data_IF_767565181817
#
_entry.id   IF_767565181817
#
_cell.length_a   1.000
_cell.length_b   1.000
_cell.length_c   1.000
_cell.angle_alpha   90.00
_cell.angle_beta   90.00
_cell.angle_gamma   90.00
#
_symmetry.space_group_name_H-M   'P 1'
#
loop_
_entity.id
_entity.type
_entity.pdbx_description
1 polymer ?
#
# COMPACT_ATOMS: atom_id res chain seq x y z
N UNK A 1 -1.97 18.03 -25.90
CA UNK A 1 -3.34 18.13 -26.21
C UNK A 1 -2.92 19.33 -26.88
N UNK A 2 -4.05 19.53 -28.49
CA UNK A 2 -4.57 21.31 -28.69
C UNK A 2 -6.02 21.38 -28.34
N UNK A 3 -5.99 22.81 -28.04
CA UNK A 3 -7.26 23.58 -27.64
C UNK A 3 -6.94 24.74 -27.96
N UNK A 4 -8.20 25.42 -28.72
CA UNK A 4 -8.17 26.61 -29.48
C UNK A 4 -6.85 26.81 -30.32
N UNK A 5 -6.26 25.94 -31.47
CA UNK A 5 -4.97 26.06 -31.91
C UNK A 5 -3.98 26.22 -31.08
N UNK A 6 -4.07 25.83 -29.71
CA UNK A 6 -2.47 26.59 -28.68
C UNK A 6 -2.26 24.85 -28.10
N UNK A 7 -0.89 24.54 -28.42
CA UNK A 7 -0.68 23.18 -27.70
C UNK A 7 -0.54 23.88 -25.73
N UNK A 8 -1.29 22.67 -25.07
CA UNK A 8 -1.03 22.98 -23.99
C UNK A 8 0.01 21.94 -23.23
N UNK A 9 1.02 22.42 -22.93
CA UNK A 9 1.46 21.18 -21.49
C UNK A 9 1.43 21.09 -20.41
N UNK A 10 0.65 20.23 -20.11
CA UNK A 10 0.14 19.86 -19.12
C UNK A 10 0.92 18.66 -18.07
N UNK A 11 1.43 19.09 -17.31
CA UNK A 11 2.44 17.72 -16.52
C UNK A 11 1.34 17.25 -15.73
N UNK A 12 1.12 16.38 -15.93
CA UNK A 12 0.25 14.93 -14.42
C UNK A 12 1.07 14.16 -14.16
N UNK A 13 0.94 13.71 -12.64
CA UNK A 13 1.49 13.21 -11.62
C UNK A 13 0.50 12.53 -11.09
N UNK A 14 0.26 10.79 -11.80
CA UNK A 14 0.05 9.85 -11.34
C UNK A 14 0.35 9.26 -10.12
N UNK A 15 -0.04 8.64 -9.06
CA UNK A 15 0.23 8.02 -7.74
C UNK A 15 -0.46 7.02 -7.41
N UNK A 16 0.06 5.98 -7.75
CA UNK A 16 -0.35 4.21 -7.56
C UNK A 16 -0.08 3.94 -6.38
N UNK A 17 -1.29 3.61 -5.19
CA UNK A 17 -1.18 3.30 -4.15
C UNK A 17 -1.11 1.98 -4.07
N UNK A 18 -0.79 1.89 -2.42
CA UNK A 18 -0.97 0.09 -2.25
C UNK A 18 -2.09 -0.87 -2.62
N UNK A 19 -2.83 -0.18 -2.76
CA UNK A 19 -4.44 -0.07 -2.45
C UNK A 19 -5.20 -0.46 -3.72
N UNK A 20 -3.63 -0.61 -4.70
CA UNK A 20 -4.25 -0.22 -6.64
C UNK A 20 -3.77 -2.08 -6.68
N UNK A 21 -5.21 -2.64 -7.01
CA UNK A 21 -6.20 -1.99 -7.99
C UNK A 21 -7.88 -1.95 -7.18
N UNK A 22 -7.59 -2.11 -6.31
CA UNK A 22 -8.83 -2.00 -5.19
C UNK A 22 -9.57 -0.54 -4.90
N UNK A 23 -8.58 0.16 -4.69
CA UNK A 23 -8.66 1.74 -5.07
C UNK A 23 -7.70 2.50 -6.37
N UNK A 24 -8.92 3.04 -6.60
CA UNK A 24 -8.18 3.73 -8.33
C UNK A 24 -6.81 5.17 -8.02
N UNK A 25 -5.86 5.31 -9.02
CA UNK A 25 -4.71 6.30 -8.88
C UNK A 25 -5.00 6.93 -8.50
N UNK A 26 -4.79 8.43 -7.66
CA UNK A 26 -4.96 9.56 -7.61
C UNK A 26 -4.02 10.40 -8.62
N UNK A 27 -4.57 11.29 -9.33
CA UNK A 27 -4.13 12.24 -10.12
C UNK A 27 -4.13 13.88 -9.89
N UNK A 28 -2.74 14.03 -10.21
CA UNK A 28 -2.72 16.03 -9.85
C UNK A 28 -2.13 16.39 -10.87
N UNK A 29 -2.29 17.36 -10.98
CA UNK A 29 -1.98 18.48 -12.35
C UNK A 29 -0.45 19.03 -11.42
N UNK A 30 0.71 19.26 -12.47
CA UNK A 30 1.87 20.21 -11.67
C UNK A 30 2.19 21.51 -12.16
N UNK A 31 1.67 22.72 -11.72
CA UNK A 31 1.28 23.42 -12.39
C UNK A 31 2.85 24.05 -12.28
N UNK A 32 3.14 24.86 -13.42
CA UNK A 32 5.04 24.70 -13.93
C UNK A 32 4.63 26.54 -13.27
N UNK A 33 5.69 27.08 -13.02
CA UNK A 33 5.92 28.70 -12.10
C UNK A 33 4.56 29.55 -13.08
N UNK A 34 4.96 29.59 -14.52
CA UNK A 34 3.80 30.39 -15.34
C UNK A 34 2.49 29.74 -15.55
N UNK A 35 1.92 29.09 -14.90
CA UNK A 35 0.31 27.81 -14.87
C UNK A 35 -0.38 28.21 -13.74
N UNK A 36 -1.30 28.84 -13.89
CA UNK A 36 -2.30 29.38 -13.34
C UNK A 36 -3.51 28.52 -13.59
N UNK A 37 -3.82 27.98 -12.80
CA UNK A 37 -5.26 27.25 -12.60
C UNK A 37 -6.21 28.28 -12.29
N UNK A 38 -7.15 28.13 -13.23
CA UNK A 38 -8.50 29.01 -13.00
C UNK A 38 -9.50 28.37 -11.97
N UNK A 39 -9.79 29.02 -10.86
CA UNK A 39 -10.87 29.19 -9.83
C UNK A 39 -11.86 29.86 -10.26
N UNK A 40 -13.24 28.86 -9.75
CA UNK A 40 -13.63 27.48 -9.70
C UNK A 40 -13.32 26.59 -10.76
N UNK A 41 -12.64 25.91 -10.54
CA UNK A 41 -12.26 24.80 -12.01
C UNK A 41 -13.17 23.59 -11.63
N UNK A 42 -13.78 23.06 -12.89
CA UNK A 42 -15.15 22.10 -12.32
C UNK A 42 -14.14 20.35 -12.11
N UNK A 43 -13.10 20.46 -12.61
CA UNK A 43 -12.44 19.03 -12.18
C UNK A 43 -11.43 18.75 -11.82
N UNK A 44 -10.69 19.76 -11.10
CA UNK A 44 -9.26 20.25 -10.26
C UNK A 44 -9.56 21.21 -9.17
N UNK A 45 -9.24 20.60 -8.16
CA UNK A 45 -9.37 21.03 -6.53
C UNK A 45 -8.65 22.13 -6.37
N UNK A 46 -8.67 23.25 -5.23
CA UNK A 46 -7.37 24.25 -5.00
C UNK A 46 -5.87 22.94 -4.36
N UNK A 47 -6.13 21.99 -4.47
CA UNK A 47 -4.73 21.12 -4.21
C UNK A 47 -4.38 20.89 -5.33
N UNK A 48 -5.26 20.77 -6.38
CA UNK A 48 -4.64 20.34 -7.81
C UNK A 48 -5.19 19.26 -8.16
N UNK A 49 -5.69 18.45 -7.01
CA UNK A 49 -5.95 17.20 -7.40
C UNK A 49 -7.10 17.03 -8.83
N UNK A 50 -6.83 16.06 -9.55
CA UNK A 50 -8.09 15.71 -10.84
C UNK A 50 -8.99 14.95 -9.94
N UNK A 51 -10.55 15.86 -10.54
CA UNK A 51 -11.54 15.17 -9.70
C UNK A 51 -12.54 14.13 -10.64
N UNK A 52 -11.52 13.38 -11.51
CA UNK A 52 -12.01 12.23 -12.67
C UNK A 52 -12.49 10.66 -12.37
N UNK A 53 -12.27 10.69 -11.18
CA UNK A 53 -12.46 9.26 -10.76
C UNK A 53 -13.36 9.11 -10.01
N UNK A 54 -14.34 10.26 -9.59
CA UNK A 54 -15.67 9.96 -8.70
C UNK A 54 -17.18 9.95 -9.94
N UNK A 55 -16.94 10.94 -11.23
CA UNK A 55 -17.83 10.65 -11.70
C UNK A 55 -18.08 10.14 -13.14
N UNK A 56 -17.12 9.26 -13.72
CA UNK A 56 -17.76 7.78 -14.04
C UNK A 56 -17.78 6.81 -13.72
N UNK A 57 -19.14 6.20 -12.81
CA UNK A 57 -19.20 5.11 -13.10
C UNK A 57 -18.56 3.96 -13.77
N UNK A 58 -17.47 3.59 -13.07
CA UNK A 58 -16.49 2.18 -13.14
C UNK A 58 -17.36 1.20 -12.47
N UNK A 59 -18.25 0.35 -12.81
CA UNK A 59 -18.88 -0.40 -12.13
C UNK A 59 -18.06 -1.45 -11.60
N UNK A 60 -17.92 -1.44 -10.28
CA UNK A 60 -17.34 -2.83 -9.47
C UNK A 60 -18.32 -2.55 -8.43
N UNK A 61 -18.95 -3.75 -8.15
CA UNK A 61 -20.24 -4.09 -7.74
C UNK A 61 -20.54 -3.45 -5.81
N UNK A 62 -20.81 -2.83 -5.63
CA UNK A 62 -21.87 -3.49 -4.68
C UNK A 62 -23.53 -2.08 -4.43
N UNK A 63 -24.66 -2.52 -4.85
CA UNK A 63 -25.86 -2.04 -4.50
C UNK A 63 -26.17 -2.07 -3.38
N UNK A 64 -26.68 -0.63 -2.71
CA UNK A 64 -26.96 -0.61 -1.51
C UNK A 64 -26.82 0.06 -0.26
N UNK A 65 -27.56 1.08 -0.28
CA UNK A 65 -28.47 1.70 0.83
C UNK A 65 -28.43 3.08 0.25
N UNK A 66 -29.80 3.34 -0.19
CA UNK A 66 -30.44 5.03 -0.10
C UNK A 66 -30.86 4.54 1.51
N UNK A 67 -30.35 5.74 2.09
CA UNK A 67 -31.29 6.28 3.43
C UNK A 67 -32.61 7.12 2.87
N UNK A 68 -33.85 6.76 3.92
CA UNK A 68 -35.19 8.08 3.25
C UNK A 68 -34.77 9.24 4.58
N UNK A 69 -35.38 10.39 3.89
CA UNK A 69 -35.42 11.25 5.01
C UNK A 69 -36.22 11.32 5.65
N UNK A 70 -36.27 11.67 6.91
CA UNK A 70 -36.93 12.21 8.65
C UNK A 70 -37.49 13.31 8.29
N UNK A 71 -38.94 14.01 8.08
CA UNK A 71 -39.54 14.70 8.78
C UNK A 71 -39.66 15.18 10.42
N UNK A 72 -39.59 16.60 10.71
CA UNK A 72 -39.26 16.58 12.11
C UNK A 72 -41.08 16.36 12.83
N UNK A 73 -40.93 15.32 13.57
CA UNK A 73 -42.01 15.25 14.84
C UNK A 73 -41.91 16.23 15.79
N UNK A 74 -42.91 16.65 16.20
CA UNK A 74 -43.75 18.14 17.55
C UNK A 74 -44.40 16.77 17.96
N UNK A 75 -43.70 16.29 19.73
CA UNK A 75 -44.42 15.75 20.42
C UNK A 75 -45.04 16.90 21.51
N UNK A 76 -46.44 16.62 21.69
CA UNK A 76 -46.93 17.45 23.15
C UNK A 76 -47.12 16.71 24.23
N UNK A 77 -47.23 17.71 25.33
CA UNK A 77 -46.99 17.36 27.13
C UNK A 77 -47.97 16.43 27.49
N UNK A 78 -47.83 15.69 28.51
CA UNK A 78 -48.15 14.66 29.13
C UNK A 78 -48.83 14.74 30.93
N UNK A 79 -49.46 14.34 30.61
CA UNK A 79 -50.47 14.65 31.97
C UNK A 79 -50.88 14.41 33.52
N UNK A 80 -51.17 14.71 34.21
CA UNK A 80 -52.21 14.57 35.71
C UNK A 80 -51.41 14.64 36.71
N UNK A 81 -51.56 15.53 37.48
CA UNK A 81 -50.97 15.77 38.99
C UNK A 81 -51.67 16.67 39.93
N UNK A 82 -53.24 16.93 40.46
CA UNK A 82 -53.54 17.26 41.71
C UNK A 82 -54.20 18.56 41.77
N UNK A 83 -55.19 18.82 42.54
CA UNK A 83 -55.96 19.77 43.48
C UNK A 83 -56.70 20.92 42.18
N UNK A 84 -57.85 21.09 42.72
CA UNK A 84 -58.57 20.82 43.45
C UNK A 84 -59.78 21.67 43.84
N UNK A 85 -61.24 21.45 44.18
CA UNK A 85 -62.15 22.57 44.64
C UNK A 85 -63.03 22.93 43.41
N UNK A 86 -64.28 22.88 42.67
CA UNK A 86 -65.43 23.67 42.85
C UNK A 86 -65.60 24.65 43.70
N UNK A 87 -66.03 26.07 43.57
CA UNK A 87 -66.81 26.67 44.57
C UNK A 87 -67.22 28.10 43.03
N UNK A 88 -68.47 28.18 43.60
CA UNK A 88 -69.27 29.28 42.32
C UNK A 88 -68.55 30.76 42.84
N UNK A 89 -69.84 31.32 41.99
CA UNK A 89 -69.15 32.93 41.56
C UNK A 89 -69.53 33.90 42.37
N UNK A 90 -69.14 35.02 42.80
CA UNK A 90 -70.11 36.56 43.26
C UNK A 90 -69.45 37.34 42.37
N UNK A 91 -70.85 37.98 42.88
CA UNK A 91 -71.29 39.13 41.67
C UNK A 91 -70.21 40.71 41.52
N UNK A 92 -70.22 41.35 40.53
CA UNK A 92 -69.04 42.49 40.88
C UNK A 92 -69.93 43.76 41.84
N UNK A 93 -69.15 43.97 42.70
CA UNK A 93 -69.22 44.90 43.52
C UNK A 93 -67.86 45.78 43.66
N UNK A 94 -67.63 46.79 42.61
CA UNK A 94 -66.92 48.26 42.45
C UNK A 94 -66.29 48.50 43.90
N UNK A 95 -64.84 48.53 44.39
CA UNK A 95 -64.69 49.33 45.04
C UNK A 95 -64.96 50.45 45.45
N UNK A 96 -65.72 50.89 46.17
CA UNK A 96 -65.73 52.57 46.56
C UNK A 96 -64.36 53.08 46.37
N UNK A 97 -64.34 54.29 45.77
CA UNK A 97 -63.35 55.29 46.19
C UNK A 97 -63.07 55.45 47.40
N UNK A 98 -62.12 54.81 48.03
CA UNK A 98 -61.11 55.71 49.45
C UNK A 98 -60.54 56.43 48.58
N UNK A 99 -60.54 58.27 49.34
CA UNK A 99 -59.62 58.63 48.89
C UNK A 99 -58.17 58.30 49.15
N UNK A 100 -57.36 57.64 48.68
CA UNK A 100 -56.49 57.63 49.20
C UNK A 100 -55.46 58.43 48.92
N UNK A 101 -54.65 59.12 50.34
CA UNK A 101 -53.51 60.44 50.68
C UNK A 101 -53.29 60.08 49.10
N UNK A 102 -53.07 61.21 48.18
CA UNK A 102 -52.20 61.31 46.77
C UNK A 102 -50.81 60.73 46.99
N UNK A 103 -50.48 61.13 48.19
CA UNK A 103 -48.52 60.92 49.11
C UNK A 103 -49.05 59.21 48.80
N UNK A 104 -49.59 58.56 49.50
CA UNK A 104 -49.81 57.27 49.93
C UNK A 104 -49.41 56.37 48.03
N UNK A 105 -50.38 56.86 47.57
CA UNK A 105 -50.32 56.17 46.08
C UNK A 105 -49.73 56.70 45.02
N UNK A 106 -48.39 57.86 45.39
CA UNK A 106 -47.29 57.92 44.73
C UNK A 106 -46.00 57.45 45.28
N UNK A 107 -46.15 56.80 46.65
CA UNK A 107 -45.05 56.35 47.25
C UNK A 107 -45.27 54.60 46.61
N UNK A 108 -46.43 54.12 46.61
CA UNK A 108 -46.88 52.70 45.82
C UNK A 108 -46.34 52.48 44.70
N UNK A 109 -46.73 53.69 43.90
CA UNK A 109 -46.61 53.29 42.18
C UNK A 109 -44.78 53.83 42.67
N UNK A 110 -44.35 54.67 42.84
CA UNK A 110 -42.59 55.07 43.05
C UNK A 110 -42.21 53.56 43.31
N UNK A 111 -42.98 52.71 44.80
CA UNK A 111 -41.89 51.56 45.04
C UNK A 111 -42.42 50.64 43.94
N UNK A 112 -43.66 50.54 43.50
CA UNK A 112 -43.58 49.38 42.49
C UNK A 112 -42.73 49.60 40.85
N UNK A 113 -42.51 51.21 41.03
CA UNK A 113 -41.18 51.24 39.67
C UNK A 113 -40.12 50.83 39.89
N UNK A 114 -39.92 51.10 41.41
CA UNK A 114 -38.58 51.05 41.61
C UNK A 114 -38.01 49.50 41.81
N UNK A 115 -39.01 48.50 42.15
CA UNK A 115 -39.43 46.74 42.24
C UNK A 115 -39.49 46.29 40.65
N UNK A 116 -39.97 47.13 39.49
CA UNK A 116 -40.22 46.70 38.46
C UNK A 116 -38.37 47.12 37.36
N UNK A 117 -38.23 48.03 37.61
CA UNK A 117 -36.60 48.02 36.85
C UNK A 117 -35.94 47.36 37.89
N UNK A 118 -36.07 47.18 39.38
CA UNK A 118 -34.98 46.29 39.59
C UNK A 118 -35.02 44.47 39.59
N UNK A 119 -35.91 43.93 39.01
CA UNK A 119 -36.97 43.15 38.36
C UNK A 119 -36.11 42.72 37.05
N UNK A 120 -36.50 44.29 36.19
CA UNK A 120 -35.90 44.46 34.40
C UNK A 120 -34.51 43.95 34.86
N UNK A 121 -33.63 44.74 35.42
CA UNK A 121 -32.36 44.64 35.99
C UNK A 121 -31.82 43.24 36.24
N UNK A 122 -32.26 42.74 37.26
CA UNK A 122 -31.74 41.62 37.20
C UNK A 122 -32.52 40.43 36.33
N UNK A 123 -33.28 40.70 35.31
CA UNK A 123 -33.41 39.51 34.33
C UNK A 123 -32.15 39.59 33.54
N UNK A 124 -31.79 41.12 33.01
CA UNK A 124 -31.01 41.53 31.85
C UNK A 124 -29.18 40.72 32.55
N UNK A 125 -29.45 41.07 33.84
CA UNK A 125 -27.92 40.35 34.17
C UNK A 125 -27.92 38.84 34.59
N UNK A 126 -28.91 38.68 34.48
CA UNK A 126 -29.10 36.71 34.68
C UNK A 126 -29.22 36.47 32.87
N UNK A 127 -29.60 36.87 32.37
CA UNK A 127 -29.79 36.50 30.71
C UNK A 127 -28.37 37.14 30.43
N UNK A 128 -27.43 38.27 30.50
CA UNK A 128 -25.92 38.44 30.22
C UNK A 128 -25.29 37.13 30.69
N UNK A 129 -25.14 36.94 32.24
CA UNK A 129 -24.39 35.67 32.70
C UNK A 129 -24.71 34.10 31.96
N UNK A 130 -26.00 33.79 31.38
CA UNK A 130 -26.55 32.61 30.85
C UNK A 130 -25.83 32.58 29.85
N UNK A 131 -25.77 34.19 28.89
CA UNK A 131 -24.78 33.73 27.67
C UNK A 131 -23.43 33.85 27.54
N UNK A 132 -22.51 34.81 28.79
CA UNK A 132 -21.59 34.12 28.95
C UNK A 132 -21.42 32.79 29.46
N UNK A 133 -22.19 31.96 30.25
CA UNK A 133 -22.13 30.31 30.57
C UNK A 133 -21.94 29.92 29.24
N UNK A 134 -22.97 29.93 28.30
CA UNK A 134 -22.90 29.49 27.47
C UNK A 134 -22.12 29.71 26.10
N UNK A 135 -21.54 30.79 26.10
CA UNK A 135 -19.90 31.22 25.97
C UNK A 135 -19.08 30.09 25.87
N UNK A 136 -18.60 29.77 27.23
CA UNK A 136 -17.53 29.28 28.03
C UNK A 136 -18.21 28.29 28.11
N UNK A 137 -19.04 27.20 28.00
CA UNK A 137 -19.46 26.20 27.59
C UNK A 137 -19.16 25.17 26.28
N UNK A 138 -19.37 26.45 25.22
CA UNK A 138 -18.86 25.92 23.69
C UNK A 138 -17.67 26.01 23.55
N UNK A 139 -16.65 27.25 24.19
CA UNK A 139 -15.53 27.29 24.09
C UNK A 139 -14.76 25.88 24.80
N UNK A 140 -15.00 25.40 26.08
CA UNK A 140 -14.82 24.64 26.77
C UNK A 140 -15.08 23.49 25.85
N UNK A 141 -15.83 22.83 24.84
CA UNK A 141 -16.39 21.99 24.10
C UNK A 141 -14.98 21.83 22.85
N UNK A 142 -15.09 22.83 22.56
CA UNK A 142 -14.26 22.77 21.30
C UNK A 142 -12.62 22.46 21.86
N UNK A 143 -12.37 22.94 23.46
CA UNK A 143 -10.91 22.94 23.81
C UNK A 143 -10.77 21.28 23.60
N UNK A 144 -11.79 20.68 24.62
CA UNK A 144 -11.92 18.98 24.52
C UNK A 144 -11.69 18.10 23.41
N UNK A 145 -12.50 19.07 22.00
CA UNK A 145 -12.36 18.20 21.14
C UNK A 145 -11.35 18.14 20.62
N UNK A 146 -10.49 19.43 20.49
CA UNK A 146 -9.15 19.75 19.86
C UNK A 146 -7.75 18.67 20.41
N UNK A 147 -7.99 18.59 22.07
CA UNK A 147 -7.79 17.85 22.88
C UNK A 147 -7.03 16.59 22.64
N UNK A 148 -8.93 15.74 22.39
CA UNK A 148 -8.83 14.60 21.92
C UNK A 148 -8.59 14.56 20.46
N UNK A 149 -8.45 15.39 19.49
CA UNK A 149 -8.16 15.42 18.19
C UNK A 149 -6.43 15.27 18.33
N UNK A 150 -5.75 15.53 19.21
CA UNK A 150 -4.83 16.37 19.61
C UNK A 150 -3.67 14.58 20.59
N UNK A 151 -4.47 14.36 21.18
CA UNK A 151 -4.20 13.10 21.63
C UNK A 151 -4.31 11.80 20.92
N UNK A 152 -4.99 11.98 20.15
CA UNK A 152 -5.10 10.82 18.91
C UNK A 152 -4.26 11.26 17.80
N UNK A 153 -3.95 12.44 17.45
CA UNK A 153 -2.45 12.44 16.65
C UNK A 153 -1.54 11.93 17.15
N UNK A 154 -0.88 12.17 18.54
CA UNK A 154 0.17 11.92 19.16
C UNK A 154 0.57 10.48 19.20
N UNK A 155 -0.28 9.60 19.31
CA UNK A 155 -1.03 8.40 19.41
C UNK A 155 -0.32 8.13 18.07
N UNK A 156 -1.22 7.84 16.85
CA UNK A 156 -0.78 7.81 15.36
C UNK A 156 0.74 8.14 15.57
N UNK A 157 1.00 8.97 15.52
CA UNK A 157 2.15 9.24 15.44
C UNK A 157 3.11 8.27 16.11
N UNK A 158 3.25 8.28 17.26
CA UNK A 158 3.95 7.09 18.24
C UNK A 158 4.54 5.90 17.73
N UNK A 159 2.77 5.27 16.98
CA UNK A 159 2.85 3.99 16.28
C UNK A 159 3.60 4.03 15.49
N UNK A 160 3.15 5.10 14.50
CA UNK A 160 4.05 5.21 13.01
C UNK A 160 5.71 5.31 13.73
N UNK A 161 6.20 5.96 14.70
CA UNK A 161 7.73 5.67 15.00
C UNK A 161 7.78 4.40 15.32
N UNK A 162 7.47 3.74 16.72
CA UNK A 162 7.89 2.23 16.81
C UNK A 162 7.24 1.59 15.57
N UNK A 163 6.56 1.82 14.20
CA UNK A 163 6.97 0.82 13.25
C UNK A 163 8.30 1.16 12.34
N UNK A 164 8.46 2.26 12.31
CA UNK A 164 9.92 2.97 11.17
C UNK A 164 10.86 2.38 12.31
N UNK A 165 10.84 2.19 13.29
CA UNK A 165 12.02 2.14 14.28
C UNK A 165 12.28 0.71 14.27
N UNK A 166 11.63 -0.39 13.96
CA UNK A 166 10.92 -1.68 13.99
C UNK A 166 11.44 -2.17 12.48
N UNK A 167 11.53 -1.74 11.12
CA UNK A 167 11.42 -1.23 10.09
C UNK A 167 13.19 -1.04 9.90
N UNK A 168 13.96 -0.30 10.77
CA UNK A 168 15.13 0.01 10.49
C UNK A 168 15.63 -1.21 11.45
N UNK A 169 15.13 -1.45 12.31
CA UNK A 169 15.98 -2.57 12.61
C UNK A 169 16.22 -3.91 11.83
N UNK A 170 14.99 -4.30 11.24
CA UNK A 170 15.11 -4.87 10.57
C UNK A 170 15.96 -4.81 9.06
N UNK A 171 16.06 -3.51 8.45
CA UNK A 171 17.35 -3.48 7.67
C UNK A 171 18.66 -3.25 7.99
N UNK A 172 18.83 -2.69 9.28
CA UNK A 172 20.13 -3.21 9.56
C UNK A 172 20.75 -4.39 9.95
N UNK A 173 19.98 -5.21 10.52
CA UNK A 173 19.84 -7.15 10.82
C UNK A 173 20.25 -7.24 9.38
N UNK A 174 19.32 -7.17 8.21
CA UNK A 174 19.64 -7.76 7.14
C UNK A 174 21.16 -7.06 6.31
N UNK A 175 20.99 -5.38 6.26
CA UNK A 175 22.43 -5.22 6.11
C UNK A 175 23.53 -6.48 6.70
N UNK A 176 23.72 -6.38 8.19
CA UNK A 176 24.79 -6.89 8.31
C UNK A 176 24.87 -8.43 8.08
N UNK A 177 23.75 -9.17 7.76
CA UNK A 177 23.30 -10.32 6.95
C UNK A 177 24.50 -10.57 5.46
N UNK A 178 23.78 -9.57 4.75
CA UNK A 178 24.88 -9.44 3.52
C UNK A 178 25.84 -8.82 3.66
N UNK A 179 26.03 -8.00 4.59
CA UNK A 179 27.60 -7.60 4.70
C UNK A 179 28.71 -9.13 5.23
N UNK A 180 28.44 -9.61 5.76
CA UNK A 180 29.05 -10.92 6.59
C UNK A 180 29.20 -11.86 5.58
N UNK A 181 28.15 -12.07 4.76
CA UNK A 181 27.97 -12.73 3.82
C UNK A 181 28.82 -12.53 2.53
N UNK A 182 28.85 -11.22 2.31
CA UNK A 182 30.14 -10.38 1.11
C UNK A 182 31.26 -10.67 1.42
N UNK A 183 31.87 -10.68 2.81
CA UNK A 183 32.75 -10.51 3.07
C UNK A 183 33.49 -12.29 3.07
N UNK A 184 32.34 -13.02 3.49
CA UNK A 184 32.72 -14.35 3.49
C UNK A 184 33.29 -14.93 2.12
N UNK A 185 32.06 -14.63 1.17
CA UNK A 185 32.20 -14.51 -0.31
C UNK A 185 33.08 -13.88 -1.18
N UNK A 186 33.63 -12.47 -0.70
CA UNK A 186 34.68 -11.67 -1.06
C UNK A 186 36.16 -12.97 -1.03
N UNK A 187 36.35 -13.68 0.44
CA UNK A 187 37.18 -14.25 1.02
C UNK A 187 37.52 -15.80 -0.27
N UNK A 188 36.48 -16.27 -0.13
CA UNK A 188 36.01 -17.04 -0.89
C UNK A 188 36.87 -17.14 -2.66
N UNK A 189 36.12 -15.95 -3.52
CA UNK A 189 36.17 -15.11 -4.78
C UNK A 189 38.18 -14.89 -4.47
N UNK A 190 38.65 -14.35 -3.90
CA UNK A 190 39.82 -14.25 -3.49
C UNK A 190 40.94 -15.90 -3.53
N UNK A 191 40.24 -16.34 -3.11
CA UNK A 191 41.13 -17.74 -2.92
C UNK A 191 40.78 -18.36 -3.71
N UNK A 192 39.99 -18.25 -4.92
CA UNK A 192 39.57 -19.04 -6.14
C UNK A 192 40.39 -19.06 -7.13
N UNK A 193 41.28 -17.91 -7.19
CA UNK A 193 42.15 -17.76 -8.21
C UNK A 193 41.07 -17.10 -9.62
N UNK A 194 41.99 -16.96 -10.73
CA UNK A 194 41.33 -17.39 -11.80
C UNK A 194 40.33 -18.67 -12.53
N UNK A 195 39.32 -18.68 -11.82
CA UNK A 195 38.58 -20.49 -12.17
C UNK A 195 38.08 -20.25 -13.70
N UNK A 196 38.41 -20.93 -14.49
CA UNK A 196 38.39 -21.79 -15.57
C UNK A 196 36.68 -21.94 -15.28
N UNK A 197 36.53 -21.05 -16.58
CA UNK A 197 34.79 -21.97 -16.35
C UNK A 197 34.39 -23.32 -16.88
N UNK A 198 35.09 -23.79 -17.58
CA UNK A 198 35.83 -25.24 -17.45
C UNK A 198 35.22 -26.70 -16.47
N UNK A 199 36.28 -25.86 -15.21
CA UNK A 199 36.62 -26.62 -14.02
C UNK A 199 35.19 -26.23 -13.12
N UNK A 200 33.85 -25.53 -13.09
CA UNK A 200 33.01 -24.82 -12.14
C UNK A 200 31.83 -25.79 -12.48
N UNK A 201 31.91 -26.90 -12.95
CA UNK A 201 31.24 -28.09 -13.08
C UNK A 201 31.57 -29.20 -13.95
N UNK A 202 32.20 -29.77 -12.49
CA UNK A 202 32.50 -31.39 -12.98
C UNK A 202 31.54 -32.46 -12.63
N UNK A 203 31.76 -33.61 -14.20
CA UNK A 203 31.01 -34.61 -13.85
C UNK A 203 30.40 -35.51 -12.06
N UNK A 204 29.47 -35.79 -11.88
CA UNK A 204 29.58 -36.54 -10.43
C UNK A 204 29.95 -37.73 -10.42
N UNK A 205 30.54 -38.56 -11.47
CA UNK A 205 31.08 -39.85 -11.40
C UNK A 205 32.09 -40.37 -12.29
N UNK A 206 33.43 -40.82 -11.78
CA UNK A 206 34.48 -40.69 -13.28
C UNK A 206 34.17 -41.37 -14.57
N UNK A 207 32.84 -42.75 -14.48
CA UNK A 207 32.50 -43.02 -15.41
C UNK A 207 31.57 -41.95 -16.61
N UNK A 208 30.88 -40.52 -15.62
CA UNK A 208 30.10 -39.70 -16.42
C UNK A 208 31.40 -38.82 -17.04
N UNK A 209 32.37 -38.67 -16.41
CA UNK A 209 33.20 -37.95 -16.89
C UNK A 209 34.19 -38.92 -17.77
N UNK A 210 34.05 -39.57 -18.27
CA UNK A 210 34.70 -40.38 -19.04
C UNK A 210 33.65 -40.43 -20.38
N UNK A 211 32.91 -40.57 -19.98
CA UNK A 211 31.52 -40.82 -20.99
C UNK A 211 31.61 -38.96 -21.93
N UNK A 212 31.56 -38.59 -21.20
CA UNK A 212 31.78 -36.86 -21.49
C UNK A 212 32.97 -36.57 -22.33
N UNK A 213 34.34 -36.94 -21.85
CA UNK A 213 35.30 -36.58 -22.66
C UNK A 213 35.39 -37.60 -24.26
N UNK A 214 34.74 -38.79 -23.87
CA UNK A 214 34.68 -39.74 -25.03
C UNK A 214 34.02 -39.30 -26.21
N UNK A 215 32.56 -38.86 -25.38
CA UNK A 215 31.58 -37.77 -26.24
C UNK A 215 32.09 -36.54 -27.31
N UNK A 216 32.40 -36.17 -26.41
CA UNK A 216 33.37 -35.14 -27.00
C UNK A 216 34.48 -35.12 -28.04
N UNK A 217 35.11 -36.28 -27.65
CA UNK A 217 36.24 -36.07 -28.82
C UNK A 217 35.66 -36.64 -30.07
N UNK A 218 34.45 -37.72 -29.67
CA UNK A 218 34.00 -38.25 -31.13
C UNK A 218 33.32 -37.08 -32.17
N UNK A 219 32.76 -36.21 -31.45
CA UNK A 219 32.19 -35.24 -32.32
C UNK A 219 33.30 -34.20 -32.28
N UNK A 220 34.15 -33.83 -31.70
CA UNK A 220 35.65 -33.00 -32.45
C UNK A 220 36.04 -33.61 -33.51
N UNK A 221 36.08 -35.03 -33.87
CA UNK A 221 36.96 -36.05 -34.74
C UNK A 221 35.61 -35.81 -35.95
N UNK A 222 34.56 -35.50 -36.01
CA UNK A 222 33.62 -35.67 -36.90
C UNK A 222 34.14 -33.76 -37.43
N UNK A 223 34.07 -33.20 -36.63
CA UNK A 223 34.35 -31.83 -37.25
C UNK A 223 35.51 -31.47 -37.91
N UNK A 224 36.68 -32.06 -37.10
CA UNK A 224 38.07 -32.31 -38.24
C UNK A 224 37.77 -32.65 -39.13
N UNK A 225 37.03 -34.35 -39.68
CA UNK A 225 37.00 -35.26 -40.49
C UNK A 225 35.77 -34.32 -41.97
N UNK A 226 34.97 -33.17 -41.32
CA UNK A 226 34.52 -32.36 -42.02
C UNK A 226 35.15 -31.56 -42.34
N UNK A 227 35.94 -30.70 -42.22
CA UNK A 227 37.03 -29.59 -42.55
C UNK A 227 37.93 -30.07 -43.36
N UNK A 228 38.40 -31.40 -43.21
CA UNK A 228 39.11 -31.98 -44.15
C UNK A 228 38.82 -32.33 -44.91
N UNK A 229 37.64 -32.96 -45.45
CA UNK A 229 36.83 -33.01 -46.36
C UNK A 229 37.01 -31.84 -47.70
N UNK A 230 36.46 -29.98 -46.65
CA UNK A 230 36.65 -29.33 -47.37
C UNK A 230 37.86 -28.40 -48.35
N UNK A 231 38.56 -29.11 -47.21
CA UNK A 231 39.96 -28.52 -47.81
C UNK A 231 40.61 -29.34 -48.71
N UNK A 232 40.05 -30.59 -49.03
CA UNK A 232 40.71 -31.25 -50.09
C UNK A 232 39.98 -30.74 -51.07
N UNK A 233 38.37 -30.51 -51.59
CA UNK A 233 37.90 -29.93 -51.94
C UNK A 233 38.38 -28.47 -52.82
N UNK A 234 38.63 -27.88 -52.06
CA UNK A 234 39.17 -26.64 -52.06
C UNK A 234 40.86 -26.59 -53.14
N UNK A 235 41.49 -27.69 -52.52
CA UNK A 235 42.66 -28.16 -53.65
C UNK A 235 43.55 -27.65 -52.25
N UNK A 236 43.63 -27.44 -50.98
CA UNK A 236 44.75 -27.21 -50.03
C UNK A 236 45.34 -27.94 -49.19
N UNK A 237 44.92 -29.59 -49.29
CA UNK A 237 45.53 -30.37 -48.99
C UNK A 237 45.66 -31.73 -50.27
N UNK A 238 46.76 -32.38 -50.19
CA UNK A 238 47.05 -33.49 -51.87
C UNK A 238 45.69 -34.59 -50.86
N UNK A 239 44.96 -35.55 -52.10
CA UNK A 239 44.28 -36.74 -51.33
C UNK A 239 45.04 -37.59 -50.56
N UNK A 240 46.38 -38.15 -51.19
CA UNK A 240 46.96 -38.53 -50.03
C UNK A 240 46.95 -38.61 -49.13
N UNK A 241 47.55 -37.45 -48.08
CA UNK A 241 47.30 -36.77 -47.26
C UNK A 241 45.96 -36.68 -46.56
N UNK A 242 45.05 -36.32 -47.42
CA UNK A 242 43.44 -36.64 -46.95
C UNK A 242 43.13 -38.12 -46.12
N UNK A 243 43.91 -39.09 -46.90
CA UNK A 243 43.08 -40.27 -46.72
C UNK A 243 43.83 -40.67 -45.55
N UNK A 244 45.17 -40.72 -45.52
CA UNK A 244 46.40 -40.79 -44.03
C UNK A 244 45.35 -40.44 -43.06
N UNK A 245 44.96 -39.08 -42.90
CA UNK A 245 44.95 -38.25 -41.81
C UNK A 245 43.28 -38.86 -41.38
N UNK A 246 41.94 -39.28 -42.48
CA UNK A 246 41.17 -39.15 -41.88
C UNK A 246 41.36 -40.97 -41.62
N UNK A 247 41.84 -41.77 -42.00
CA UNK A 247 42.12 -43.25 -41.41
C UNK A 247 42.72 -43.27 -40.13
N UNK A 248 43.81 -42.30 -39.76
CA UNK A 248 43.92 -42.29 -38.65
C UNK A 248 43.14 -41.62 -37.37
N UNK A 249 42.06 -40.47 -37.69
CA UNK A 249 41.30 -39.84 -37.11
C UNK A 249 39.72 -40.94 -36.79
N UNK A 250 39.22 -42.10 -38.18
CA UNK A 250 38.73 -43.03 -37.84
C UNK A 250 38.96 -44.04 -36.88
N UNK A 251 40.33 -44.11 -37.01
CA UNK A 251 40.86 -45.25 -35.62
C UNK A 251 40.58 -45.00 -34.36
N UNK A 252 40.53 -43.71 -34.26
CA UNK A 252 40.75 -42.82 -32.86
C UNK A 252 39.64 -43.21 -32.38
N UNK A 253 38.61 -42.16 -33.51
CA UNK A 253 36.85 -42.53 -33.29
C UNK A 253 36.02 -43.76 -32.81
N UNK A 254 36.76 -44.74 -33.45
CA UNK A 254 36.47 -46.10 -33.11
C UNK A 254 36.58 -46.54 -31.37
N UNK A 255 37.85 -45.60 -31.15
CA UNK A 255 38.31 -46.15 -29.80
C UNK A 255 37.31 -45.56 -29.15
N UNK A 256 37.02 -43.66 -29.33
CA UNK A 256 35.69 -43.25 -28.25
C UNK A 256 34.41 -43.80 -28.63
N UNK A 257 34.07 -44.05 -29.36
CA UNK A 257 32.72 -44.81 -29.37
C UNK A 257 32.66 -46.52 -29.00
N UNK A 258 33.75 -46.83 -29.05
CA UNK A 258 34.09 -48.30 -28.05
C UNK A 258 34.00 -48.37 -26.87
N UNK A 259 34.74 -47.24 -26.16
CA UNK A 259 35.14 -46.96 -24.85
C UNK A 259 33.19 -46.26 -24.56
N UNK A 260 32.75 -45.32 -25.23
CA UNK A 260 31.55 -44.51 -24.33
C UNK A 260 30.22 -46.13 -24.98
N UNK A 261 30.36 -46.84 -26.12
CA UNK A 261 29.53 -48.10 -25.22
C UNK A 261 30.18 -49.26 -24.21
N UNK A 262 31.23 -49.38 -24.03
CA UNK A 262 31.91 -50.12 -22.55
C UNK A 262 31.13 -49.56 -21.11
N UNK A 263 31.32 -48.10 -21.41
CA UNK A 263 31.04 -47.47 -19.76
C UNK A 263 29.65 -47.01 -19.66
N UNK A 264 28.86 -46.94 -20.71
CA UNK A 264 27.43 -47.47 -20.95
C UNK A 264 26.69 -48.28 -20.10
N UNK A 265 27.30 -49.28 -20.89
CA UNK A 265 27.14 -50.72 -20.20
C UNK A 265 27.24 -51.17 -18.69
N UNK A 266 28.60 -50.53 -18.40
CA UNK A 266 29.04 -50.32 -16.98
C UNK A 266 28.07 -49.58 -15.82
N UNK A 267 27.91 -47.92 -16.43
CA UNK A 267 27.10 -47.63 -16.13
C UNK A 267 25.82 -48.22 -15.70
N UNK A 268 24.79 -48.84 -16.67
CA UNK A 268 23.72 -49.51 -16.86
C UNK A 268 24.09 -50.93 -15.54
N UNK A 269 25.12 -51.10 -15.46
CA UNK A 269 25.34 -52.39 -14.37
C UNK A 269 25.33 -52.13 -13.22
N UNK A 270 25.96 -51.24 -12.77
CA UNK A 270 26.32 -50.05 -11.47
C UNK A 270 24.86 -50.02 -11.12
N UNK A 271 23.95 -49.06 -12.02
CA UNK A 271 22.67 -48.79 -11.66
C UNK A 271 22.24 -49.65 -11.22
N UNK A 272 22.22 -51.06 -11.77
CA UNK A 272 20.97 -51.65 -11.47
C UNK A 272 21.55 -52.80 -10.05
N UNK A 273 22.98 -52.65 -9.94
CA UNK A 273 23.76 -53.10 -8.68
C UNK A 273 22.60 -52.71 -7.30
N UNK A 274 22.97 -51.01 -7.56
CA UNK A 274 22.32 -50.17 -6.89
C UNK A 274 20.86 -50.16 -6.36
N UNK A 275 20.44 -50.72 -7.25
CA UNK A 275 18.99 -50.81 -7.00
C UNK A 275 18.63 -52.43 -6.47
N UNK A 276 19.54 -53.20 -6.79
CA UNK A 276 19.47 -54.44 -5.98
C UNK A 276 19.75 -54.42 -4.27
N UNK A 277 20.86 -53.64 -4.18
CA UNK A 277 21.49 -53.42 -2.90
C UNK A 277 20.11 -52.35 -2.11
N UNK A 278 19.66 -51.56 -2.75
CA UNK A 278 18.05 -51.21 -2.07
C UNK A 278 17.19 -51.99 -1.80
N UNK A 279 16.69 -52.84 -2.41
CA UNK A 279 15.39 -53.76 -2.73
C UNK A 279 15.79 -54.51 -1.40
N UNK A 280 17.16 -55.10 -1.15
CA UNK A 280 17.63 -56.00 -0.19
C UNK A 280 17.86 -55.46 1.27
N UNK A 281 17.74 -54.36 1.58
CA UNK A 281 18.13 -53.25 2.77
C UNK A 281 15.52 -53.13 3.35
N UNK A 282 14.66 -53.66 2.20
CA UNK A 282 13.33 -53.74 2.67
C UNK A 282 12.79 -54.98 3.55
N UNK A 283 14.05 -55.83 2.81
CA UNK A 283 13.43 -57.58 2.99
C UNK A 283 14.18 -57.74 4.51
N UNK A 284 14.07 -58.13 5.74
CA UNK A 284 13.77 -58.10 6.89
C UNK A 284 12.86 -58.67 7.85
#
# INVERSE_FOLDING_TARGET
>A
MFFQQVTYNIPVVIWLMESYPRHPPLVFVNPTRDMIIKRPHAYVDPSVQIQWCLRTRCQWGLQGIARPAIPPRVYPQSPYGSSGGRIPPPSPQRPLAVTEDPSDVFKRNAINKLVESLHSDIGALRKTRETEMEGLFNAQAVLRQREEQLSKGLREMQDEKEGLEQQLQMVLMNTDILEGWLRENKGKMANMGNVNVDDAFEPCDALSKQMLECTASDLAIEDVIYSLDKAVQEGSIPTDQYLRNVRLLSREQFFHRATSSKVRAAQMQAQVTSMANRASQYVV
#
